data_IF_537769487478
#
_entry.id   IF_537769487478
#
_cell.length_a   1.000
_cell.length_b   1.000
_cell.length_c   1.000
_cell.angle_alpha   90.00
_cell.angle_beta   90.00
_cell.angle_gamma   90.00
#
_symmetry.space_group_name_H-M   'P 1'
#
loop_
_entity.id
_entity.type
_entity.pdbx_description
1 polymer ?
#
# COMPACT_ATOMS: atom_id res chain seq x y z
N UNK A 1 -1.98 13.52 -17.70
CA UNK A 1 -2.40 12.92 -15.93
C UNK A 1 -1.68 13.29 -14.85
N UNK A 2 -2.19 13.72 -13.41
CA UNK A 2 -0.96 14.18 -12.20
C UNK A 2 -0.46 12.73 -11.79
N UNK A 3 0.46 13.00 -11.84
CA UNK A 3 1.49 11.82 -11.49
C UNK A 3 1.19 11.97 -9.73
N UNK A 4 0.95 11.09 -8.95
CA UNK A 4 0.64 11.04 -7.92
C UNK A 4 2.02 11.04 -7.02
N UNK A 5 2.81 12.26 -6.28
CA UNK A 5 4.03 11.68 -5.53
C UNK A 5 4.01 11.49 -4.27
N UNK A 6 4.82 10.17 -4.44
CA UNK A 6 5.03 9.31 -3.67
C UNK A 6 6.02 9.82 -2.34
N UNK A 7 6.25 9.61 -0.83
CA UNK A 7 7.12 8.88 -0.32
C UNK A 7 8.25 7.83 -0.33
N UNK A 8 9.30 8.36 0.34
CA UNK A 8 9.99 7.40 0.48
C UNK A 8 9.41 5.91 1.32
N UNK A 9 8.88 6.55 2.41
CA UNK A 9 8.13 5.71 3.04
C UNK A 9 6.85 5.02 2.58
N UNK A 10 6.19 4.94 1.74
CA UNK A 10 5.43 4.62 0.54
C UNK A 10 5.49 3.59 -0.08
N UNK A 11 7.00 3.78 -0.73
CA UNK A 11 8.01 2.77 -1.18
C UNK A 11 8.34 2.06 -0.76
N UNK A 12 9.07 1.97 0.53
CA UNK A 12 9.19 0.96 1.60
C UNK A 12 8.26 -0.11 1.65
N UNK A 13 6.82 0.36 1.92
CA UNK A 13 6.18 0.02 2.06
C UNK A 13 5.05 -0.99 1.16
N UNK A 14 5.59 -0.53 0.13
CA UNK A 14 5.24 -1.27 -1.85
C UNK A 14 6.10 -2.45 -1.37
N UNK A 15 6.69 -2.56 -1.50
CA UNK A 15 7.71 -3.83 -1.24
C UNK A 15 7.73 -4.79 0.03
N UNK A 16 7.05 -4.27 1.22
CA UNK A 16 6.97 -5.02 2.56
C UNK A 16 5.41 -5.68 2.06
N UNK A 17 4.68 -5.20 1.47
CA UNK A 17 3.05 -5.47 0.82
C UNK A 17 3.34 -6.30 -0.16
N UNK A 18 4.07 -6.48 -1.13
CA UNK A 18 4.67 -7.32 -2.54
C UNK A 18 4.91 -8.96 -1.74
N UNK A 19 5.97 -8.76 -0.80
CA UNK A 19 6.07 -10.14 0.04
C UNK A 19 5.54 -10.29 1.07
N UNK A 20 4.33 -9.78 2.07
CA UNK A 20 3.49 -9.90 2.27
C UNK A 20 2.23 -9.14 2.79
N UNK A 21 1.68 -10.06 1.85
CA UNK A 21 -0.01 -9.34 1.08
C UNK A 21 -0.91 -8.70 2.59
N UNK A 22 -0.22 -9.24 3.77
CA UNK A 22 -1.21 -9.06 5.11
C UNK A 22 -0.41 -9.02 6.06
N UNK A 23 -0.72 -8.10 6.86
CA UNK A 23 0.28 -7.71 7.72
C UNK A 23 -0.65 -7.26 9.10
N UNK A 24 0.03 -7.40 10.65
CA UNK A 24 -1.46 -7.06 11.59
C UNK A 24 -1.31 -5.52 11.64
N UNK A 25 -2.66 -4.98 11.89
CA UNK A 25 -3.18 -4.02 12.00
C UNK A 25 -1.99 -2.64 12.79
N UNK A 26 -0.68 -2.23 12.30
CA UNK A 26 0.29 -1.38 13.37
C UNK A 26 -0.54 0.22 12.64
N UNK A 27 -0.39 0.90 13.84
CA UNK A 27 -0.29 2.46 13.51
C UNK A 27 0.97 2.47 12.94
N UNK A 28 0.96 3.32 11.36
CA UNK A 28 2.16 3.78 10.64
C UNK A 28 1.53 4.91 9.91
N UNK A 29 2.29 6.23 9.89
CA UNK A 29 1.73 7.23 8.69
C UNK A 29 1.78 6.86 7.57
N UNK A 30 2.45 5.92 6.95
CA UNK A 30 2.81 5.20 5.90
C UNK A 30 1.44 4.68 5.69
N UNK A 31 1.04 3.60 6.32
CA UNK A 31 -0.25 2.70 6.49
C UNK A 31 -1.13 3.66 6.50
N UNK A 32 -1.17 4.79 7.50
CA UNK A 32 -2.70 5.67 7.32
C UNK A 32 -2.88 6.17 5.90
N UNK A 33 -1.69 6.53 5.16
CA UNK A 33 -1.52 7.81 3.76
C UNK A 33 -2.10 6.31 2.93
N UNK A 34 -1.56 5.53 3.13
CA UNK A 34 -2.01 3.86 1.80
C UNK A 34 -2.88 4.15 1.89
N UNK A 35 -3.69 3.78 3.00
CA UNK A 35 -5.16 3.44 3.41
C UNK A 35 -6.09 5.08 2.76
N UNK A 36 -6.16 6.18 3.17
CA UNK A 36 -6.49 7.26 2.68
C UNK A 36 -6.47 7.53 1.07
N UNK A 37 -5.48 7.15 0.64
CA UNK A 37 -5.58 6.79 -1.15
C UNK A 37 -6.01 5.55 -1.86
N UNK A 38 -6.71 4.91 -1.00
CA UNK A 38 -7.46 3.69 -1.30
C UNK A 38 -6.58 2.61 -1.89
N UNK A 39 -5.31 2.63 -1.54
CA UNK A 39 -4.46 1.37 -1.41
C UNK A 39 -4.67 -0.34 -1.04
N UNK A 40 -4.33 0.43 0.25
CA UNK A 40 -4.82 -0.39 1.88
C UNK A 40 -6.32 -0.57 2.40
N UNK A 41 -6.61 -1.35 2.61
CA UNK A 41 -7.73 -1.56 3.55
C UNK A 41 -7.96 -2.37 4.98
N UNK A 42 -8.66 -1.93 5.91
CA UNK A 42 -8.55 -2.49 7.49
C UNK A 42 -9.61 -4.02 7.81
N UNK A 43 -8.95 -4.84 7.22
CA UNK A 43 -9.89 -5.88 7.21
C UNK A 43 -9.77 -7.37 8.09
N UNK A 44 -10.90 -7.42 9.27
CA UNK A 44 -11.19 -7.95 10.25
C UNK A 44 -9.76 -7.74 11.22
N UNK A 45 -8.99 -6.31 11.48
CA UNK A 45 -7.98 -6.18 12.49
C UNK A 45 -6.80 -6.08 11.73
N UNK A 46 -6.71 -6.83 10.49
CA UNK A 46 -5.45 -6.79 9.58
C UNK A 46 -5.71 -5.94 8.56
N UNK A 47 -4.03 -5.22 7.85
CA UNK A 47 -4.37 -4.45 6.64
C UNK A 47 -3.85 -4.90 5.76
N UNK A 48 -4.71 -5.18 4.53
CA UNK A 48 -5.02 -6.12 3.56
C UNK A 48 -4.93 -4.74 1.81
N UNK A 49 -4.06 -5.20 0.97
CA UNK A 49 -3.86 -5.02 -0.12
C UNK A 49 -5.27 -5.07 -0.40
N UNK A 50 -5.46 -3.69 -1.27
CA UNK A 50 -7.08 -3.08 -2.12
C UNK A 50 -7.34 -3.99 -3.57
N UNK A 51 -8.07 -3.92 -4.18
CA UNK A 51 -7.74 -4.39 -5.49
C UNK A 51 -6.86 -3.48 -6.38
N UNK A 52 -6.96 -1.80 -5.89
CA UNK A 52 -6.55 -0.92 -6.22
C UNK A 52 -4.76 -0.81 -5.79
N UNK A 53 -4.54 -1.31 -5.00
CA UNK A 53 -3.72 -1.24 -4.82
C UNK A 53 -2.69 -2.63 -5.18
N UNK A 54 -3.60 -3.72 -5.39
CA UNK A 54 -2.83 -4.65 -5.88
C UNK A 54 -2.36 -4.38 -7.68
N UNK A 55 -3.63 -3.59 -8.24
CA UNK A 55 -2.74 -2.78 -9.44
C UNK A 55 -2.23 -1.66 -9.11
N UNK A 56 -2.03 -1.44 -8.31
CA UNK A 56 -0.86 -0.43 -7.93
C UNK A 56 1.02 -1.32 -7.48
N UNK A 57 0.87 -2.27 -6.85
CA UNK A 57 2.05 -2.96 -6.68
C UNK A 57 2.46 -3.96 -8.26
N UNK A 58 1.11 -3.59 -9.13
CA UNK A 58 1.59 -4.44 -10.40
C UNK A 58 1.93 -3.26 -11.55
N UNK A 59 1.62 -1.85 -11.37
CA UNK A 59 2.53 -1.00 -12.23
C UNK A 59 3.42 -0.67 -12.03
N UNK A 60 4.43 -0.75 -10.57
CA UNK A 60 5.23 -0.49 -10.27
C UNK A 60 6.45 -1.51 -10.66
N UNK A 61 5.82 -3.18 -11.29
CA UNK A 61 6.26 -3.54 -11.84
C UNK A 61 7.20 -3.92 -13.22
N UNK A 62 6.68 -2.88 -14.08
CA UNK A 62 6.85 -2.21 -15.32
C UNK A 62 7.73 -1.38 -15.44
N UNK A 63 9.25 -1.57 -15.10
CA UNK A 63 10.43 -1.06 -15.22
C UNK A 63 11.50 -1.84 -15.94
#
# INVERSE_FOLDING_TARGET
MSCIEWTDDETGMRNGFREFPERDAVSDIAVDSLIAKGLLELAAGKIVVSPAGAAWLNLASIR
#
